data_IF_934700509890
#
_entry.id   IF_934700509890
#
_cell.length_a   1.000
_cell.length_b   1.000
_cell.length_c   1.000
_cell.angle_alpha   90.00
_cell.angle_beta   90.00
_cell.angle_gamma   90.00
#
_symmetry.space_group_name_H-M   'P 1'
#
loop_
_entity.id
_entity.type
_entity.pdbx_description
1 polymer ?
#
# COMPACT_ATOMS: atom_id res chain seq x y z
N UNK A 1 41.73 7.17 8.09
CA UNK A 1 40.29 6.19 8.55
C UNK A 1 40.38 5.07 7.50
N UNK A 2 40.55 3.80 8.80
CA UNK A 2 40.24 2.66 7.42
C UNK A 2 38.77 2.64 6.68
N UNK A 3 38.98 2.84 5.48
CA UNK A 3 37.65 2.84 4.27
C UNK A 3 36.81 1.02 5.16
N UNK A 4 36.05 0.81 5.54
CA UNK A 4 35.81 -0.43 5.88
C UNK A 4 34.98 -1.27 4.26
N UNK A 5 35.71 -2.29 3.93
CA UNK A 5 34.76 -2.70 2.77
C UNK A 5 33.34 -2.93 3.11
N UNK A 6 32.41 -2.19 1.91
CA UNK A 6 30.52 -2.14 2.54
C UNK A 6 30.34 -3.80 1.47
N UNK A 7 29.23 -4.09 2.19
CA UNK A 7 28.76 -5.57 1.72
C UNK A 7 28.16 -5.52 0.08
N UNK A 8 28.08 -6.27 -0.42
CA UNK A 8 26.61 -6.19 -2.05
C UNK A 8 25.90 -5.69 -1.66
N UNK A 9 24.51 -5.98 -0.32
CA UNK A 9 23.17 -5.27 0.10
C UNK A 9 23.46 -3.70 0.39
N UNK A 10 24.60 -3.47 0.99
CA UNK A 10 24.92 -1.90 1.54
C UNK A 10 25.13 -1.13 0.02
N UNK A 11 26.17 -1.94 -1.14
CA UNK A 11 25.87 -1.15 -2.04
C UNK A 11 25.00 -0.61 -2.83
N UNK A 12 24.12 -2.32 -2.82
CA UNK A 12 22.74 -2.04 -3.69
C UNK A 12 22.12 -1.26 -3.04
N UNK A 13 21.81 -1.31 -1.75
CA UNK A 13 20.94 -0.32 -0.92
C UNK A 13 20.98 1.15 -0.77
N UNK A 14 23.02 1.43 -1.62
CA UNK A 14 23.10 2.52 -1.76
C UNK A 14 22.64 2.76 -3.07
N UNK A 15 22.88 2.31 -4.27
CA UNK A 15 22.53 2.07 -5.84
C UNK A 15 20.94 2.94 -5.82
N UNK A 16 19.78 1.58 -5.29
CA UNK A 16 18.36 2.09 -5.18
C UNK A 16 18.18 3.73 -4.41
N UNK A 17 18.58 3.73 -3.02
CA UNK A 17 18.22 5.26 -2.37
C UNK A 17 18.90 6.19 -3.02
N UNK A 18 20.01 6.08 -4.13
CA UNK A 18 20.26 6.94 -4.95
C UNK A 18 19.68 6.96 -6.57
N UNK A 19 18.90 5.83 -6.86
CA UNK A 19 17.70 6.42 -7.85
C UNK A 19 16.64 6.44 -7.74
N UNK A 20 15.96 6.93 -5.94
CA UNK A 20 15.08 7.02 -5.86
C UNK A 20 15.60 8.84 -5.34
N UNK A 21 16.11 9.68 -5.35
CA UNK A 21 16.52 10.86 -4.87
C UNK A 21 17.42 11.59 -5.91
N UNK A 22 16.46 12.33 -6.60
CA UNK A 22 17.09 12.44 -8.15
C UNK A 22 16.40 13.21 -9.23
N UNK A 23 14.80 12.56 -8.98
CA UNK A 23 13.55 12.89 -10.42
C UNK A 23 12.59 13.26 -10.10
N UNK A 24 11.89 14.40 -10.50
CA UNK A 24 10.18 14.73 -9.83
C UNK A 24 9.43 13.34 -10.01
N UNK A 25 9.67 12.87 -11.89
CA UNK A 25 8.78 11.92 -12.19
C UNK A 25 9.74 10.34 -12.12
N UNK A 26 9.15 9.43 -12.53
CA UNK A 26 9.72 8.44 -12.03
C UNK A 26 10.39 7.80 -13.84
N UNK A 27 11.68 7.81 -13.98
CA UNK A 27 12.30 7.94 -15.23
C UNK A 27 12.74 6.78 -15.72
N UNK A 28 12.83 6.53 -17.23
CA UNK A 28 13.61 5.84 -17.59
C UNK A 28 15.36 5.26 -17.51
N UNK A 29 15.95 6.15 -16.89
CA UNK A 29 17.26 5.98 -16.10
C UNK A 29 16.78 5.36 -14.64
N UNK A 30 16.11 5.74 -13.48
CA UNK A 30 15.79 5.49 -12.67
C UNK A 30 15.36 3.91 -12.74
N UNK A 31 14.69 3.36 -13.67
CA UNK A 31 14.19 2.14 -14.13
C UNK A 31 15.27 1.02 -14.21
N UNK A 32 16.03 1.78 -15.19
CA UNK A 32 17.42 0.76 -15.64
C UNK A 32 17.91 0.71 -14.43
N UNK A 33 18.49 1.93 -13.43
CA UNK A 33 19.70 1.47 -12.50
C UNK A 33 18.71 0.55 -11.17
N UNK A 34 17.58 0.78 -11.26
CA UNK A 34 17.02 0.01 -10.02
C UNK A 34 17.15 -1.63 -10.39
N UNK A 35 16.70 -2.09 -12.00
CA UNK A 35 16.38 -3.01 -12.40
C UNK A 35 17.86 -4.14 -12.63
N UNK A 36 19.44 -3.10 -12.64
CA UNK A 36 20.50 -3.41 -12.38
C UNK A 36 21.47 -2.93 -11.03
N UNK A 37 20.53 -2.81 -10.37
CA UNK A 37 20.87 -2.77 -8.69
C UNK A 37 22.10 -3.79 -7.99
N UNK A 38 22.05 -4.76 -8.32
CA UNK A 38 22.71 -5.61 -8.05
C UNK A 38 23.75 -6.16 -8.82
N UNK A 39 23.75 -5.54 -9.81
CA UNK A 39 25.08 -5.97 -10.81
C UNK A 39 26.11 -4.48 -10.89
N UNK A 40 25.60 -3.40 -10.64
CA UNK A 40 25.82 -2.17 -10.18
C UNK A 40 26.94 -2.44 -8.69
N UNK A 41 26.45 -3.45 -7.85
CA UNK A 41 26.47 -3.54 -6.32
C UNK A 41 27.89 -4.42 -6.78
N UNK A 42 28.57 -4.94 -7.28
CA UNK A 42 29.41 -5.67 -7.51
C UNK A 42 30.90 -4.66 -8.47
N UNK A 43 30.08 -3.77 -8.78
CA UNK A 43 31.37 -2.99 -9.53
C UNK A 43 31.87 -2.05 -7.99
N UNK A 44 33.16 -2.04 -7.59
CA UNK A 44 33.53 -1.63 -6.29
C UNK A 44 34.46 -1.14 -7.01
N UNK A 45 35.46 -1.07 -8.08
CA UNK A 45 36.55 0.41 -8.65
C UNK A 45 36.30 0.70 -10.11
N UNK A 46 37.65 1.82 -10.47
CA UNK A 46 36.63 2.17 -11.80
C UNK A 46 37.28 0.73 -12.67
N UNK A 47 38.48 -0.22 -12.56
CA UNK A 47 39.03 -1.53 -13.31
C UNK A 47 37.56 -1.80 -13.74
N UNK A 48 36.48 -2.63 -12.61
CA UNK A 48 35.31 -3.11 -13.40
C UNK A 48 34.58 -2.73 -13.65
N UNK A 49 34.80 -1.22 -14.06
CA UNK A 49 34.07 -0.25 -15.17
C UNK A 49 35.11 -0.68 -16.98
N UNK A 50 36.28 -0.60 -16.22
CA UNK A 50 37.03 -0.74 -17.75
C UNK A 50 37.21 -2.42 -18.17
N UNK A 51 37.11 -3.07 -17.17
CA UNK A 51 36.86 -4.71 -17.60
C UNK A 51 35.86 -5.18 -16.70
N UNK A 52 34.46 -5.34 -17.45
CA UNK A 52 33.66 -5.84 -16.49
C UNK A 52 34.09 -7.36 -16.39
N UNK A 53 33.58 -7.98 -15.91
CA UNK A 53 34.17 -9.20 -15.81
C UNK A 53 33.06 -10.23 -16.02
N UNK A 54 31.96 -9.85 -16.83
CA UNK A 54 30.67 -10.49 -16.77
C UNK A 54 29.99 -9.29 -18.21
N UNK A 55 29.35 -9.80 -19.37
CA UNK A 55 29.14 -9.03 -20.39
C UNK A 55 28.10 -8.20 -19.62
N UNK A 56 28.07 -6.61 -20.00
CA UNK A 56 27.16 -5.66 -19.75
C UNK A 56 25.94 -5.80 -20.37
N UNK A 57 24.72 -5.60 -20.14
CA UNK A 57 23.93 -5.31 -21.05
C UNK A 57 24.21 -3.89 -21.68
N UNK A 58 23.40 -3.86 -22.74
CA UNK A 58 23.95 -2.52 -23.65
C UNK A 58 22.90 -1.18 -22.58
N UNK A 59 22.07 -1.56 -22.13
CA UNK A 59 21.53 -0.67 -20.68
C UNK A 59 22.08 -0.34 -19.59
N UNK A 60 23.24 -1.22 -19.48
CA UNK A 60 24.15 -0.89 -18.46
C UNK A 60 25.84 -0.32 -18.82
N UNK A 61 25.73 -0.26 -20.16
CA UNK A 61 26.78 0.22 -20.33
C UNK A 61 26.38 1.53 -21.07
N UNK A 62 25.06 1.69 -21.80
CA UNK A 62 24.94 3.22 -21.44
C UNK A 62 24.98 4.24 -20.13
N UNK A 63 24.63 3.46 -19.20
CA UNK A 63 24.23 3.70 -17.76
C UNK A 63 25.98 3.76 -17.35
N UNK A 64 27.02 3.10 -17.11
CA UNK A 64 28.49 2.75 -17.08
C UNK A 64 29.52 4.03 -17.98
N UNK A 65 29.06 4.06 -19.41
CA UNK A 65 29.75 5.33 -20.31
C UNK A 65 29.15 6.69 -19.99
N UNK A 66 28.19 6.59 -19.47
CA UNK A 66 27.55 7.96 -18.46
C UNK A 66 28.04 8.51 -17.54
N UNK A 67 28.25 7.31 -16.34
CA UNK A 67 28.35 7.58 -15.48
C UNK A 67 30.30 7.74 -15.66
N UNK A 68 30.66 7.09 -16.23
CA UNK A 68 32.02 7.07 -16.63
C UNK A 68 32.96 7.77 -16.89
N UNK A 69 32.41 8.01 -18.43
CA UNK A 69 33.20 8.92 -19.32
C UNK A 69 32.40 10.53 -19.53
N UNK A 70 33.76 11.57 -19.68
CA UNK A 70 33.37 12.75 -19.60
C UNK A 70 32.98 13.31 -20.91
N UNK A 71 32.47 12.27 -21.62
CA UNK A 71 32.27 12.33 -23.20
C UNK A 71 30.74 12.12 -23.98
N UNK A 72 29.92 11.35 -23.21
CA UNK A 72 28.30 11.14 -23.65
C UNK A 72 27.17 12.11 -23.62
N UNK A 73 27.22 12.68 -25.37
CA UNK A 73 25.83 13.66 -25.35
C UNK A 73 24.74 13.72 -25.54
N UNK A 74 24.32 12.59 -25.12
CA UNK A 74 22.67 12.41 -26.11
C UNK A 74 21.60 12.08 -24.68
N UNK A 75 22.26 12.43 -23.33
CA UNK A 75 21.23 12.26 -22.21
C UNK A 75 21.25 13.53 -20.78
N UNK A 76 22.48 13.88 -21.46
CA UNK A 76 23.88 15.12 -20.47
C UNK A 76 22.40 16.38 -20.73
N UNK A 77 21.79 16.53 -21.71
CA UNK A 77 21.09 17.89 -22.18
C UNK A 77 19.64 17.95 -20.93
N UNK A 78 18.90 16.33 -21.08
CA UNK A 78 17.98 16.45 -20.14
C UNK A 78 18.14 15.87 -18.64
N UNK A 79 19.08 15.43 -18.31
CA UNK A 79 19.23 14.94 -17.13
C UNK A 79 20.06 15.59 -16.16
N UNK A 80 20.04 16.07 -14.69
CA UNK A 80 20.77 16.78 -14.13
C UNK A 80 21.36 15.65 -13.36
N UNK A 81 22.35 15.20 -14.17
CA UNK A 81 22.80 14.10 -13.22
C UNK A 81 24.67 14.06 -13.59
N UNK A 82 25.04 13.63 -12.37
CA UNK A 82 26.98 13.90 -12.84
C UNK A 82 27.15 13.05 -11.54
N UNK A 83 28.68 12.14 -11.77
CA UNK A 83 29.25 11.38 -11.35
C UNK A 83 29.76 12.63 -9.53
N UNK A 84 29.50 13.77 -9.74
CA UNK A 84 30.17 14.17 -8.04
C UNK A 84 28.82 14.32 -7.73
N UNK A 85 27.09 14.58 -8.42
CA UNK A 85 26.25 14.35 -7.29
C UNK A 85 26.24 12.42 -6.87
N UNK A 86 26.56 11.89 -7.49
CA UNK A 86 26.53 10.49 -7.08
C UNK A 86 27.73 10.40 -6.22
N UNK A 87 28.80 10.69 -5.93
CA UNK A 87 29.47 10.90 -4.90
C UNK A 87 29.27 11.73 -3.80
N UNK A 88 28.35 12.90 -4.35
CA UNK A 88 28.07 13.66 -3.08
C UNK A 88 26.68 12.75 -2.28
N UNK A 89 25.92 12.38 -2.81
CA UNK A 89 24.88 11.71 -2.24
C UNK A 89 24.94 10.19 -1.17
N UNK A 90 26.65 9.61 -1.98
CA UNK A 90 27.25 8.83 -1.05
C UNK A 90 27.79 9.03 0.57
N UNK A 91 28.20 10.37 0.51
CA UNK A 91 28.72 10.79 1.23
C UNK A 91 28.08 11.85 2.51
N UNK A 92 27.22 12.73 1.65
CA UNK A 92 25.89 13.67 2.75
C UNK A 92 24.32 13.08 3.69
N UNK A 93 24.56 11.91 3.29
CA UNK A 93 23.52 10.08 3.36
C UNK A 93 22.90 10.72 4.35
N UNK A 94 21.14 10.34 3.99
CA UNK A 94 20.34 9.73 4.88
C UNK A 94 20.81 8.16 5.65
N UNK A 95 21.29 8.00 6.39
CA UNK A 95 22.14 6.67 6.70
C UNK A 95 20.94 5.77 7.27
N UNK A 96 19.89 6.20 7.89
CA UNK A 96 19.02 6.00 8.29
C UNK A 96 18.02 4.78 6.78
N UNK A 97 17.82 5.56 5.85
CA UNK A 97 17.14 4.68 5.03
C UNK A 97 17.71 3.24 4.07
N UNK A 98 19.27 3.74 3.67
CA UNK A 98 20.24 3.18 3.28
C UNK A 98 20.36 2.01 4.48
N UNK A 99 20.16 2.16 5.63
CA UNK A 99 20.27 0.72 6.62
C UNK A 99 19.26 -0.27 6.39
N UNK A 100 18.18 0.41 6.32
CA UNK A 100 16.46 -0.32 6.33
C UNK A 100 16.64 -1.21 4.81
N UNK A 101 16.81 -0.14 3.95
CA UNK A 101 17.04 -1.21 2.62
C UNK A 101 18.19 -2.28 2.58
N UNK A 102 19.30 -1.81 2.96
CA UNK A 102 20.21 -3.41 3.34
C UNK A 102 19.58 -3.93 4.04
N UNK A 103 18.83 -3.81 5.10
CA UNK A 103 18.08 -4.57 6.26
C UNK A 103 17.51 -5.85 5.50
N UNK A 104 16.36 -5.06 5.15
CA UNK A 104 15.55 -5.54 3.90
C UNK A 104 16.36 -6.28 3.18
N UNK A 105 16.63 -6.46 1.63
CA UNK A 105 17.83 -7.03 1.13
C UNK A 105 18.45 -8.09 1.32
N UNK A 106 18.96 -8.21 2.61
CA UNK A 106 19.53 -8.78 3.51
C UNK A 106 18.43 -10.61 4.03
N UNK A 107 17.51 -9.70 4.33
CA UNK A 107 16.49 -10.74 4.79
C UNK A 107 15.88 -11.28 3.70
N UNK A 108 15.65 -10.62 2.38
CA UNK A 108 15.21 -11.35 1.16
C UNK A 108 16.34 -12.39 0.58
N UNK A 109 17.48 -12.40 0.57
CA UNK A 109 18.74 -13.33 0.40
C UNK A 109 18.97 -14.57 1.27
N UNK A 110 18.23 -13.98 2.86
CA UNK A 110 18.64 -15.29 3.45
C UNK A 110 17.42 -15.98 3.89
N UNK A 111 15.62 -15.01 4.06
CA UNK A 111 14.73 -15.69 4.48
C UNK A 111 13.85 -16.11 3.13
N UNK A 112 14.28 -15.71 1.96
CA UNK A 112 12.74 -15.71 1.09
C UNK A 112 13.58 -15.71 -0.87
N UNK A 113 14.46 -15.74 -1.05
CA UNK A 113 14.79 -15.97 -2.13
C UNK A 113 14.43 -17.72 -2.83
N UNK A 114 14.79 -18.52 -2.13
CA UNK A 114 14.63 -19.73 -2.50
C UNK A 114 12.89 -20.15 -2.71
N UNK A 115 12.01 -19.42 -2.05
CA UNK A 115 10.65 -19.38 -2.08
C UNK A 115 10.08 -19.33 -3.24
N UNK A 116 10.48 -17.46 -3.48
CA UNK A 116 10.26 -16.36 -4.38
C UNK A 116 10.79 -17.13 -6.02
N UNK A 117 11.83 -17.92 -5.90
CA UNK A 117 12.89 -18.08 -7.21
C UNK A 117 11.59 -19.24 -7.47
N UNK A 118 11.31 -20.67 -6.17
CA UNK A 118 10.83 -21.60 -6.66
C UNK A 118 9.23 -21.18 -7.16
N UNK A 119 8.51 -20.07 -6.58
CA UNK A 119 7.36 -19.64 -7.21
C UNK A 119 7.46 -18.93 -8.59
N UNK A 120 8.29 -18.21 -8.91
CA UNK A 120 8.44 -17.71 -10.09
C UNK A 120 8.86 -18.59 -11.36
N UNK A 121 9.43 -19.55 -11.20
CA UNK A 121 9.10 -20.67 -11.85
C UNK A 121 8.09 -21.54 -12.29
N UNK A 122 6.72 -21.53 -11.16
CA UNK A 122 5.78 -22.13 -11.20
C UNK A 122 4.84 -20.98 -11.87
N UNK A 123 4.27 -19.59 -11.77
CA UNK A 123 3.63 -18.55 -11.34
C UNK A 123 2.30 -19.27 -12.20
N UNK A 124 0.75 -19.50 -11.72
CA UNK A 124 0.49 -19.98 -11.91
C UNK A 124 -0.88 -18.81 -10.85
N UNK A 125 -2.09 -18.23 -11.84
CA UNK A 125 -3.04 -18.05 -11.22
C UNK A 125 -4.44 -19.04 -10.48
N UNK A 126 -4.10 -20.20 -11.12
CA UNK A 126 -4.84 -21.47 -10.26
C UNK A 126 -4.19 -21.83 -9.12
N UNK A 127 -2.94 -21.85 -8.80
CA UNK A 127 -2.17 -21.73 -7.68
C UNK A 127 -2.43 -21.70 -6.66
N UNK A 128 -2.88 -22.70 -5.68
CA UNK A 128 -3.19 -22.62 -3.97
C UNK A 128 -2.79 -21.04 -3.27
N UNK A 129 -1.67 -20.80 -4.02
CA UNK A 129 -0.58 -19.75 -2.87
C UNK A 129 -1.18 -18.39 -3.64
N UNK A 130 -1.75 -18.02 -4.88
CA UNK A 130 -2.33 -17.08 -5.83
C UNK A 130 -3.19 -16.62 -4.59
N UNK A 131 -3.12 -14.90 -4.02
CA UNK A 131 -4.05 -14.58 -3.37
C UNK A 131 -5.18 -13.56 -3.87
N UNK A 132 -4.43 -12.71 -5.15
CA UNK A 132 -5.17 -12.27 -6.18
C UNK A 132 -4.56 -11.50 -6.53
N UNK A 133 -4.84 -10.58 -7.69
CA UNK A 133 -4.34 -9.37 -8.26
C UNK A 133 -4.76 -7.70 -8.33
N UNK A 134 -3.70 -6.95 -8.19
CA UNK A 134 -4.45 -5.85 -8.02
C UNK A 134 -3.77 -5.13 -9.53
N UNK A 135 -4.34 -3.74 -9.71
CA UNK A 135 -3.74 -3.21 -10.92
C UNK A 135 -2.22 -3.36 -11.14
N UNK A 136 -1.64 -3.46 -10.13
CA UNK A 136 -0.13 -3.21 -9.77
C UNK A 136 0.69 -4.50 -10.29
N UNK A 137 0.26 -5.39 -9.74
CA UNK A 137 0.82 -6.58 -9.85
C UNK A 137 -0.04 -7.91 -9.27
N UNK A 138 0.15 -9.29 -9.34
CA UNK A 138 -0.17 -10.12 -8.56
C UNK A 138 0.02 -10.16 -7.28
N UNK A 139 -0.93 -10.72 -6.49
CA UNK A 139 -0.11 -11.48 -5.22
C UNK A 139 -0.17 -12.56 -4.69
N UNK A 140 0.90 -13.39 -4.09
CA UNK A 140 0.81 -14.79 -3.59
C UNK A 140 1.52 -14.61 -2.37
N UNK A 141 0.71 -16.09 -1.77
CA UNK A 141 1.41 -16.38 -0.51
C UNK A 141 2.29 -17.24 -0.49
N UNK A 142 3.23 -16.73 0.86
CA UNK A 142 4.53 -17.67 0.34
C UNK A 142 5.27 -17.65 2.04
N UNK A 143 5.73 -18.92 2.08
CA UNK A 143 6.27 -19.35 3.88
C UNK A 143 7.74 -19.03 3.75
N UNK A 144 8.08 -17.89 5.05
CA UNK A 144 9.02 -18.13 4.77
C UNK A 144 10.16 -18.86 5.60
N UNK A 145 11.29 -18.75 5.84
CA UNK A 145 12.18 -20.03 6.44
C UNK A 145 11.53 -20.12 8.00
N UNK A 146 10.98 -19.19 8.48
CA UNK A 146 10.49 -18.74 10.32
C UNK A 146 9.10 -19.55 10.01
N UNK A 147 9.37 -20.43 9.11
CA UNK A 147 6.98 -21.36 8.69
C UNK A 147 6.13 -19.87 9.01
N UNK A 148 6.73 -19.10 8.79
CA UNK A 148 5.11 -17.88 8.69
C UNK A 148 4.95 -17.34 7.38
N UNK A 149 3.33 -17.30 6.84
CA UNK A 149 2.91 -17.08 5.95
C UNK A 149 3.07 -15.10 5.69
N UNK A 150 3.67 -15.00 4.61
CA UNK A 150 3.49 -13.91 3.86
C UNK A 150 3.10 -13.55 2.91
N UNK A 151 2.89 -12.44 1.85
CA UNK A 151 2.46 -11.69 1.34
C UNK A 151 3.66 -11.12 0.23
N UNK A 152 3.55 -12.26 -0.85
CA UNK A 152 4.37 -11.74 -1.95
C UNK A 152 3.52 -11.10 -3.49
N UNK A 153 4.14 -9.68 -3.25
CA UNK A 153 3.50 -8.89 -4.77
C UNK A 153 4.99 -9.33 -5.88
N UNK A 154 4.51 -9.09 -6.93
CA UNK A 154 5.12 -9.03 -8.12
C UNK A 154 4.51 -8.18 -8.89
N UNK A 155 5.05 -6.87 -9.17
CA UNK A 155 4.44 -5.59 -10.01
C UNK A 155 4.73 -6.25 -11.62
N UNK A 156 4.03 -5.55 -11.79
CA UNK A 156 4.37 -5.51 -13.35
C UNK A 156 4.96 -4.76 -14.13
N UNK A 157 5.64 -3.48 -13.12
CA UNK A 157 6.42 -2.45 -13.52
C UNK A 157 7.22 -2.23 -12.37
N UNK A 158 8.44 -1.93 -12.87
CA UNK A 158 9.50 -1.42 -12.09
C UNK A 158 8.93 -0.16 -11.11
N UNK A 159 8.56 0.76 -11.90
CA UNK A 159 7.88 2.07 -11.52
C UNK A 159 6.93 1.94 -10.53
N UNK A 160 5.53 1.10 -10.31
CA UNK A 160 4.65 0.99 -9.47
C UNK A 160 5.28 0.20 -8.08
N UNK A 161 6.50 -1.17 -8.25
CA UNK A 161 7.07 -1.80 -7.19
C UNK A 161 7.49 -0.58 -6.78
N UNK A 162 8.34 0.51 -6.84
CA UNK A 162 9.10 1.69 -6.11
C UNK A 162 8.36 2.54 -5.84
N UNK A 163 7.09 2.69 -6.34
CA UNK A 163 6.66 3.82 -5.48
C UNK A 163 5.81 2.66 -4.31
N UNK A 164 5.33 1.72 -4.15
CA UNK A 164 4.74 0.83 -3.52
C UNK A 164 5.72 0.84 -2.29
N UNK A 165 7.34 0.60 -2.86
CA UNK A 165 8.13 0.08 -1.65
C UNK A 165 8.58 1.84 -1.17
N UNK A 166 7.97 2.77 -1.21
CA UNK A 166 8.46 4.05 -0.28
C UNK A 166 7.10 4.25 0.14
N UNK A 167 5.49 3.74 -0.37
CA UNK A 167 4.59 3.68 0.58
C UNK A 167 4.69 2.55 2.00
N UNK A 168 5.52 1.89 1.37
CA UNK A 168 5.51 0.60 2.91
C UNK A 168 6.82 1.12 3.68
N UNK A 169 7.84 1.66 3.54
CA UNK A 169 8.65 2.88 4.17
C UNK A 169 8.16 3.74 5.00
N UNK A 170 7.15 4.32 4.28
CA UNK A 170 6.51 5.87 5.13
C UNK A 170 4.87 4.85 6.29
N UNK A 171 4.77 3.46 5.91
CA UNK A 171 3.58 3.08 6.44
C UNK A 171 4.02 1.96 7.55
N UNK A 172 5.34 1.78 7.51
CA UNK A 172 6.35 0.93 8.75
C UNK A 172 5.89 1.52 10.33
N UNK A 173 5.36 0.23 11.25
CA UNK A 173 5.25 0.39 12.34
C UNK A 173 3.55 1.00 13.21
N UNK A 174 3.17 1.50 11.51
CA UNK A 174 1.38 1.94 11.68
C UNK A 174 0.81 0.39 11.92
N UNK A 175 0.00 0.38 12.99
CA UNK A 175 -0.91 -0.70 12.94
C UNK A 175 -1.57 -1.21 11.96
N UNK A 176 -2.34 -2.13 11.82
CA UNK A 176 -3.14 -2.45 10.94
C UNK A 176 -2.96 -2.51 9.02
N UNK A 177 -1.85 -2.23 9.25
CA UNK A 177 -1.53 -1.95 7.63
C UNK A 177 -0.11 -2.73 6.81
N UNK A 178 -0.31 -3.45 5.80
CA UNK A 178 1.07 -4.06 5.40
C UNK A 178 2.41 -3.78 5.83
N UNK A 179 3.35 -4.69 6.39
CA UNK A 179 4.82 -4.17 6.77
C UNK A 179 5.21 -4.32 6.05
N UNK A 180 6.36 -4.11 5.14
CA UNK A 180 7.28 -4.72 4.43
C UNK A 180 8.09 -5.66 5.35
N UNK A 181 8.73 -6.55 4.47
CA UNK A 181 9.42 -7.85 5.26
C UNK A 181 10.82 -7.80 4.46
N UNK A 182 10.69 -7.50 3.49
CA UNK A 182 12.06 -8.00 2.45
C UNK A 182 11.40 -7.56 0.81
N UNK A 183 12.41 -7.33 -0.23
CA UNK A 183 12.19 -6.87 -1.02
C UNK A 183 12.81 -7.27 -2.27
N UNK A 184 13.25 -7.31 -3.61
CA UNK A 184 14.44 -7.28 -4.61
C UNK A 184 13.83 -6.31 -6.05
N UNK A 185 14.15 -5.42 -6.07
CA UNK A 185 14.31 -4.50 -6.97
C UNK A 185 13.89 -5.02 -8.15
N UNK A 186 14.84 -6.02 -8.69
CA UNK A 186 15.89 -6.60 -10.34
C UNK A 186 14.36 -7.25 -10.51
N UNK A 187 13.35 -7.96 -9.91
CA UNK A 187 12.27 -8.56 -10.16
C UNK A 187 10.95 -7.72 -9.88
N UNK A 188 11.21 -6.72 -9.44
CA UNK A 188 9.80 -5.74 -9.19
C UNK A 188 8.99 -6.46 -7.98
N UNK A 189 9.83 -7.51 -7.13
CA UNK A 189 9.22 -8.40 -5.60
C UNK A 189 9.29 -7.70 -4.47
N UNK A 190 8.37 -7.60 -4.06
CA UNK A 190 7.46 -6.95 -2.30
C UNK A 190 6.96 -8.12 -1.77
N UNK A 191 7.67 -8.04 -0.47
CA UNK A 191 7.20 -9.37 0.25
C UNK A 191 6.85 -8.59 1.55
N UNK A 192 5.43 -8.61 2.13
CA UNK A 192 4.86 -8.03 3.26
C UNK A 192 4.35 -9.10 4.40
N UNK A 193 3.80 -8.64 5.43
CA UNK A 193 3.53 -9.60 6.18
C UNK A 193 2.11 -9.97 5.89
N UNK A 194 1.61 -11.24 5.86
CA UNK A 194 0.36 -11.67 5.31
C UNK A 194 -1.14 -10.80 6.45
N UNK A 195 -1.91 -10.20 5.68
CA UNK A 195 -2.99 -9.60 6.69
C UNK A 195 -3.69 -10.70 6.57
N UNK A 196 -4.26 -12.15 7.60
CA UNK A 196 -5.66 -12.71 7.46
C UNK A 196 -7.11 -11.61 7.33
N UNK A 197 -7.73 -12.47 6.48
CA UNK A 197 -9.08 -12.14 6.47
C UNK A 197 -9.79 -11.65 5.30
N UNK A 198 -10.88 -11.03 5.13
CA UNK A 198 -11.58 -10.94 3.90
C UNK A 198 -11.91 -9.54 3.42
N UNK A 199 -11.22 -9.16 2.21
CA UNK A 199 -11.60 -8.07 1.51
C UNK A 199 -13.23 -7.80 2.19
N UNK A 200 -13.42 -6.25 2.35
CA UNK A 200 -14.76 -5.92 2.62
C UNK A 200 -15.31 -6.42 1.33
N UNK A 201 -14.81 -5.83 0.15
CA UNK A 201 -15.58 -5.50 -0.90
C UNK A 201 -16.36 -7.36 -1.62
N UNK A 202 -16.02 -8.51 -0.46
CA UNK A 202 -16.25 -9.74 -0.76
C UNK A 202 -17.40 -10.04 0.29
N UNK A 203 -17.32 -9.02 1.66
CA UNK A 203 -18.07 -9.59 2.60
C UNK A 203 -19.34 -9.81 2.41
N UNK A 204 -19.97 -10.98 2.37
CA UNK A 204 -22.04 -10.72 2.13
C UNK A 204 -22.82 -10.22 2.64
N UNK A 205 -23.94 -9.79 2.65
CA UNK A 205 -24.91 -9.15 2.84
C UNK A 205 -25.15 -9.22 4.50
N UNK A 206 -24.65 -10.60 4.63
CA UNK A 206 -25.06 -10.87 6.34
C UNK A 206 -23.50 -10.03 6.96
N UNK A 207 -23.86 -7.92 6.53
CA UNK A 207 -22.40 -7.89 6.92
C UNK A 207 -22.25 -8.37 8.14
N UNK A 208 -20.75 -8.33 8.90
CA UNK A 208 -20.27 -8.33 10.21
C UNK A 208 -20.62 -7.35 10.95
N UNK A 209 -21.41 -7.25 12.35
CA UNK A 209 -21.79 -6.35 13.05
C UNK A 209 -20.12 -6.35 13.86
N UNK A 210 -19.69 -4.86 13.03
CA UNK A 210 -18.44 -4.27 13.31
C UNK A 210 -19.04 -3.52 14.92
N UNK A 211 -17.66 -4.33 15.87
CA UNK A 211 -18.07 -3.49 17.05
C UNK A 211 -17.13 -1.87 16.97
N UNK A 212 -17.63 -1.14 17.99
CA UNK A 212 -16.92 0.49 17.79
C UNK A 212 -15.98 0.81 18.16
N UNK A 213 -15.38 -0.44 18.78
CA UNK A 213 -13.14 -0.31 18.84
C UNK A 213 -13.06 -0.85 17.60
N UNK A 214 -13.58 -1.83 16.71
CA UNK A 214 -13.11 -1.58 15.24
C UNK A 214 -13.15 -0.58 14.57
N UNK A 215 -14.61 -0.04 14.62
CA UNK A 215 -14.19 1.06 13.67
C UNK A 215 -13.75 2.50 14.25
N UNK A 216 -13.51 2.54 15.60
CA UNK A 216 -12.20 3.57 16.35
C UNK A 216 -11.13 3.17 15.49
N UNK A 217 -10.24 1.90 15.86
CA UNK A 217 -9.09 1.59 15.20
C UNK A 217 -9.05 2.04 13.83
N UNK A 218 -9.79 1.34 12.79
CA UNK A 218 -9.89 1.96 11.39
C UNK A 218 -9.82 3.46 11.21
N UNK A 219 -10.19 4.05 12.04
CA UNK A 219 -10.08 5.42 11.94
C UNK A 219 -8.95 6.06 12.72
N UNK A 220 -8.11 5.54 13.57
CA UNK A 220 -6.92 5.88 13.88
C UNK A 220 -5.91 5.44 13.43
N UNK A 221 -6.62 4.41 12.57
CA UNK A 221 -5.11 3.81 11.67
C UNK A 221 -4.99 4.67 10.14
N UNK A 222 -6.11 5.01 9.47
CA UNK A 222 -6.16 6.68 9.15
C UNK A 222 -5.82 7.57 8.92
N UNK A 223 -5.78 8.18 10.46
CA UNK A 223 -5.49 9.24 10.89
C UNK A 223 -3.50 9.15 10.85
N UNK A 224 -3.18 7.89 11.44
CA UNK A 224 -2.03 7.74 11.33
C UNK A 224 -0.91 7.93 10.11
N UNK A 225 -1.89 6.84 9.64
CA UNK A 225 -1.53 7.16 7.52
C UNK A 225 -1.21 8.28 7.16
N UNK A 226 -2.32 9.45 7.26
CA UNK A 226 -2.48 10.90 6.92
C UNK A 226 -1.23 11.74 7.60
N UNK A 227 -0.93 11.53 9.04
CA UNK A 227 -0.04 12.17 9.50
C UNK A 227 1.38 11.69 9.46
N UNK A 228 1.26 10.82 8.39
CA UNK A 228 3.13 9.63 7.51
C UNK A 228 2.64 10.32 6.30
N UNK A 229 2.56 11.01 5.54
CA UNK A 229 2.25 11.80 4.57
C UNK A 229 1.41 10.78 3.66
N UNK A 230 0.57 9.72 4.16
CA UNK A 230 -0.34 8.69 3.25
C UNK A 230 -1.01 8.96 3.01
N UNK A 231 -2.27 8.63 2.32
CA UNK A 231 -3.77 9.13 1.87
C UNK A 231 -4.11 7.80 1.32
N UNK A 232 -4.96 7.20 1.84
CA UNK A 232 -6.24 6.33 1.45
C UNK A 232 -7.62 6.55 -0.02
N UNK A 233 -7.60 5.74 -0.34
CA UNK A 233 -8.76 6.15 -1.41
C UNK A 233 -9.49 4.45 -0.36
N UNK A 234 -10.61 5.12 -0.15
CA UNK A 234 -11.42 4.62 0.91
C UNK A 234 -12.34 3.46 0.25
N UNK A 235 -11.99 3.03 -0.81
CA UNK A 235 -12.79 2.18 -2.00
C UNK A 235 -13.24 0.43 -0.55
N UNK A 236 -13.83 -0.20 -0.62
CA UNK A 236 -13.94 -0.83 -0.02
C UNK A 236 -12.75 -2.69 -0.03
N UNK A 237 -12.35 -2.25 -1.97
CA UNK A 237 -11.39 -3.25 -1.79
C UNK A 237 -9.95 -3.24 -1.59
N UNK A 238 -10.06 -1.74 -0.88
CA UNK A 238 -8.49 -1.26 -0.08
C UNK A 238 -8.97 -1.81 1.23
N UNK A 239 -9.74 -2.59 1.56
CA UNK A 239 -9.92 -3.04 3.23
C UNK A 239 -9.65 -4.45 3.48
N UNK A 240 -9.15 -4.82 4.56
CA UNK A 240 -9.44 -6.30 4.81
C UNK A 240 -10.33 -6.28 6.33
N UNK A 241 -10.76 -7.33 6.27
CA UNK A 241 -11.90 -7.32 7.92
C UNK A 241 -11.28 -8.81 8.17
N UNK A 242 -11.45 -8.68 9.44
CA UNK A 242 -10.69 -10.17 10.62
C UNK A 242 -11.19 -9.67 11.41
N UNK A 243 -13.01 -11.14 11.49
CA UNK A 243 -13.86 -10.83 13.18
C UNK A 243 -12.29 -10.58 14.16
N UNK A 244 -11.58 -10.43 14.51
CA UNK A 244 -10.40 -10.49 16.09
C UNK A 244 -10.12 -9.44 15.34
N UNK A 245 -9.58 -8.79 14.35
CA UNK A 245 -8.39 -8.13 14.69
C UNK A 245 -8.82 -7.43 14.07
N UNK A 246 -10.04 -6.86 13.26
CA UNK A 246 -10.63 -5.70 13.14
C UNK A 246 -10.26 -5.01 11.22
N UNK A 247 -9.96 -4.46 11.20
CA UNK A 247 -9.79 -3.49 9.68
C UNK A 247 -8.31 -3.34 9.28
N UNK A 248 -7.74 -3.66 7.76
CA UNK A 248 -6.57 -3.34 7.74
C UNK A 248 -7.07 -2.92 6.66
N UNK A 249 -5.84 -1.55 6.64
CA UNK A 249 -5.99 -0.97 4.94
C UNK A 249 -4.89 -1.59 4.65
N UNK A 250 -4.88 -2.09 3.05
CA UNK A 250 -3.98 -2.57 2.28
C UNK A 250 -3.43 -2.12 1.28
N UNK A 251 -4.22 -0.92 0.92
CA UNK A 251 -4.05 0.28 -0.48
C UNK A 251 -3.98 1.23 -0.06
N UNK A 252 -2.65 2.22 -0.18
CA UNK A 252 -2.72 3.52 0.16
C UNK A 252 -1.33 4.05 -0.71
N UNK A 253 -1.72 5.59 -0.79
CA UNK A 253 -0.08 6.27 -1.65
C UNK A 253 -0.01 7.28 -0.85
N UNK A 254 1.47 7.85 -1.32
CA UNK A 254 2.11 8.86 -1.05
C UNK A 254 1.42 9.97 -1.63
N UNK A 255 0.92 11.56 -0.59
CA UNK A 255 0.42 12.61 -0.42
C UNK A 255 0.65 13.32 -2.00
N UNK A 256 0.61 13.83 -2.80
CA UNK A 256 1.55 14.60 -3.89
C UNK A 256 1.73 15.74 -3.09
N UNK A 257 2.71 16.54 -3.51
CA UNK A 257 3.01 18.01 -2.96
C UNK A 257 1.56 19.27 -3.58
N UNK A 258 0.79 19.41 -2.58
CA UNK A 258 0.27 20.12 -3.03
C UNK A 258 -1.47 19.33 -3.03
N UNK A 259 -1.62 18.67 -2.87
CA UNK A 259 -2.61 17.66 -2.23
C UNK A 259 -3.05 18.19 -1.33
N UNK A 260 -4.54 18.26 -1.19
CA UNK A 260 -5.08 18.56 0.33
C UNK A 260 -6.58 18.24 0.62
N UNK A 261 -6.08 17.24 0.62
CA UNK A 261 -7.99 16.29 0.77
C UNK A 261 -7.66 16.44 2.53
N UNK A 262 -8.39 17.16 2.92
CA UNK A 262 -8.55 17.14 4.55
C UNK A 262 -9.32 16.06 4.97
N UNK A 263 -7.95 15.58 6.04
CA UNK A 263 -8.53 14.28 6.55
C UNK A 263 -10.15 14.02 6.84
N UNK A 264 -10.49 14.87 7.79
CA UNK A 264 -12.24 15.26 7.65
C UNK A 264 -12.91 14.33 6.81
N UNK A 265 -12.75 14.57 5.28
CA UNK A 265 -12.93 14.29 4.39
C UNK A 265 -13.19 13.04 3.88
N UNK A 266 -11.85 12.37 4.19
CA UNK A 266 -11.67 11.29 4.14
C UNK A 266 -12.35 10.34 4.94
N UNK A 267 -12.12 10.93 6.18
CA UNK A 267 -12.66 10.17 7.71
C UNK A 267 -14.56 10.26 7.39
N UNK A 268 -15.27 10.90 6.47
CA UNK A 268 -15.95 11.15 6.39
C UNK A 268 -16.23 9.90 4.67
N UNK A 269 -15.69 10.19 4.00
CA UNK A 269 -15.83 9.02 3.02
C UNK A 269 -15.76 7.14 3.27
N UNK A 270 -14.64 7.02 4.27
CA UNK A 270 -14.93 5.51 4.83
C UNK A 270 -16.19 5.25 5.60
N UNK A 271 -17.10 5.84 5.86
CA UNK A 271 -18.93 5.30 6.01
C UNK A 271 -18.89 4.22 4.57
N UNK A 272 -18.83 4.51 3.58
CA UNK A 272 -18.72 3.42 2.24
C UNK A 272 -18.24 1.86 3.00
N UNK A 273 -16.88 1.83 3.41
CA UNK A 273 -16.02 0.40 4.11
C UNK A 273 -17.03 0.27 5.31
N UNK A 274 -17.29 0.87 5.87
CA UNK A 274 -18.61 0.58 7.30
C UNK A 274 -19.96 -0.07 6.71
N UNK A 275 -20.19 0.89 5.80
CA UNK A 275 -21.65 0.33 4.81
C UNK A 275 -21.82 -0.78 4.20
N UNK A 276 -20.12 -0.75 3.47
CA UNK A 276 -19.83 -1.74 2.21
C UNK A 276 -20.97 -1.63 1.30
N UNK A 277 -21.96 -1.20 1.38
CA UNK A 277 -22.87 -1.15 0.57
C UNK A 277 -23.87 -0.54 0.09
N UNK A 278 -24.08 0.39 -1.04
CA UNK A 278 -25.39 1.54 -0.45
C UNK A 278 -26.65 1.28 -0.60
N UNK A 279 -27.37 1.63 0.24
CA UNK A 279 -28.83 1.32 0.89
C UNK A 279 -29.28 0.66 -0.60
N UNK A 280 -29.50 1.65 -1.53
CA UNK A 280 -30.08 1.57 -2.97
C UNK A 280 -29.09 -0.40 -2.96
N UNK A 281 -28.10 -1.08 -3.22
CA UNK A 281 -28.10 -2.22 -3.72
C UNK A 281 -28.65 -2.89 -2.56
N UNK A 282 -28.72 -2.58 -1.44
CA UNK A 282 -29.66 -3.52 -0.25
C UNK A 282 -30.91 -3.71 -0.74
N UNK A 283 -31.37 -2.41 -1.27
CA UNK A 283 -32.87 -2.62 -1.64
C UNK A 283 -33.45 -3.20 -2.65
N UNK A 284 -32.44 -3.23 -3.35
CA UNK A 284 -32.39 -4.00 -4.94
C UNK A 284 -32.16 -5.55 -4.65
N UNK A 285 -31.41 -6.20 -3.95
CA UNK A 285 -31.61 -7.26 -3.12
C UNK A 285 -32.71 -8.22 -2.36
N UNK A 286 -33.22 -6.82 -2.47
CA UNK A 286 -35.05 -7.36 -1.77
C UNK A 286 -35.76 -8.59 -2.06
N UNK A 287 -35.57 -8.15 -3.28
CA UNK A 287 -36.58 -9.18 -4.03
C UNK A 287 -35.80 -10.81 -4.12
N UNK A 288 -34.45 -10.79 -3.44
CA UNK A 288 -33.92 -11.80 -3.56
C UNK A 288 -33.56 -12.86 -1.88
N UNK A 289 -34.41 -12.02 -1.01
CA UNK A 289 -34.55 -12.46 0.23
C UNK A 289 -35.34 -12.29 1.16
N UNK A 290 -35.49 -13.20 2.06
CA UNK A 290 -36.77 -13.09 3.06
C UNK A 290 -37.02 -11.53 3.82
N UNK A 291 -38.14 -10.91 3.72
CA UNK A 291 -38.19 -9.75 4.92
C UNK A 291 -38.06 -9.64 5.86
N UNK A 292 -37.47 -10.84 6.59
CA UNK A 292 -37.13 -10.75 7.73
C UNK A 292 -35.35 -10.86 7.83
N UNK A 293 -34.92 -11.33 6.82
CA UNK A 293 -33.51 -11.08 6.43
C UNK A 293 -32.61 -9.90 5.85
N UNK A 294 -34.09 -8.93 4.98
CA UNK A 294 -34.09 -7.68 4.34
C UNK A 294 -33.78 -7.02 5.42
N UNK A 295 -34.71 -7.30 6.83
CA UNK A 295 -35.02 -6.14 7.94
C UNK A 295 -33.48 -6.32 8.74
N UNK A 296 -32.90 -7.87 9.19
CA UNK A 296 -31.40 -7.79 9.58
C UNK A 296 -30.62 -7.18 9.14
N UNK A 297 -30.62 -7.14 7.77
CA UNK A 297 -29.38 -6.59 6.96
C UNK A 297 -29.61 -4.80 7.17
N UNK A 298 -30.62 -4.44 6.96
CA UNK A 298 -30.78 -3.14 7.27
C UNK A 298 -30.34 -2.74 8.42
N UNK A 299 -30.74 -3.45 9.46
CA UNK A 299 -30.90 -3.15 10.95
C UNK A 299 -29.17 -2.83 11.08
N UNK A 300 -28.22 -3.51 10.68
CA UNK A 300 -26.83 -4.04 11.01
C UNK A 300 -26.06 -2.54 9.90
N UNK A 301 -26.68 -2.69 9.28
CA UNK A 301 -26.24 -1.25 7.94
C UNK A 301 -26.62 -0.23 8.95
N UNK A 302 -27.62 0.40 9.30
CA UNK A 302 -28.36 1.50 10.36
C UNK A 302 -27.17 1.53 11.53
N UNK A 303 -27.03 0.43 12.22
CA UNK A 303 -26.19 0.17 13.40
C UNK A 303 -24.55 0.27 13.48
N UNK A 304 -23.94 0.01 12.02
CA UNK A 304 -22.68 0.64 11.82
C UNK A 304 -22.64 1.87 11.51
N UNK A 305 -23.51 2.45 10.75
CA UNK A 305 -23.24 3.56 10.10
C UNK A 305 -23.82 4.76 11.69
N UNK A 306 -24.30 4.10 12.52
CA UNK A 306 -24.90 5.30 13.55
C UNK A 306 -23.25 5.02 14.92
N UNK A 307 -22.74 3.55 14.83
CA UNK A 307 -21.56 3.43 15.16
C UNK A 307 -20.78 4.47 14.79
N UNK A 308 -20.09 4.07 13.99
CA UNK A 308 -19.22 4.76 12.82
C UNK A 308 -19.50 7.09 12.92
N UNK A 309 -20.45 7.05 12.67
CA UNK A 309 -20.47 8.89 13.58
C UNK A 309 -20.88 9.11 14.39
N UNK A 310 -20.88 8.39 15.63
CA UNK A 310 -20.90 8.37 17.24
C UNK A 310 -19.82 8.84 17.42
N UNK A 311 -18.52 7.40 17.08
CA UNK A 311 -17.30 7.93 17.45
C UNK A 311 -16.47 9.30 16.18
N UNK A 312 -17.18 9.39 15.15
CA UNK A 312 -16.62 10.97 14.26
C UNK A 312 -17.17 12.03 15.26
N UNK A 313 -17.67 12.22 15.89
CA UNK A 313 -18.69 12.80 16.97
C UNK A 313 -18.00 13.08 18.56
N UNK A 314 -17.45 12.05 19.05
CA UNK A 314 -16.68 12.25 19.93
C UNK A 314 -15.24 12.30 19.52
N UNK A 315 -14.67 12.64 18.29
CA UNK A 315 -13.14 12.93 18.05
C UNK A 315 -13.76 14.02 17.41
N UNK A 316 -14.65 14.65 17.30
CA UNK A 316 -14.61 16.67 16.86
C UNK A 316 -14.86 16.74 15.57
N UNK A 317 -15.28 15.44 14.88
CA UNK A 317 -15.12 15.26 13.71
C UNK A 317 -16.56 15.82 12.77
N UNK A 318 -16.94 17.30 12.49
CA UNK A 318 -18.17 17.02 11.78
C UNK A 318 -18.36 16.79 10.87
N UNK A 319 -19.34 16.00 9.89
CA UNK A 319 -19.81 14.91 8.88
C UNK A 319 -21.04 15.87 8.41
N UNK A 320 -20.65 16.65 7.80
CA UNK A 320 -22.29 17.23 7.05
C UNK A 320 -22.86 16.62 5.64
N UNK A 321 -21.22 15.85 4.87
CA UNK A 321 -21.85 15.41 3.72
C UNK A 321 -22.60 13.57 3.96
N UNK A 322 -21.79 13.47 4.87
CA UNK A 322 -22.48 11.70 5.38
C UNK A 322 -24.03 11.62 5.47
N UNK A 323 -24.85 12.67 6.12
CA UNK A 323 -25.92 13.41 6.14
C UNK A 323 -27.22 13.12 5.09
N UNK A 324 -26.75 13.48 4.13
CA UNK A 324 -27.67 13.92 2.74
C UNK A 324 -27.80 12.38 1.80
N UNK A 325 -26.64 11.76 1.71
CA UNK A 325 -26.70 10.29 0.69
C UNK A 325 -27.27 9.38 1.43
N UNK A 326 -27.34 9.40 2.53
CA UNK A 326 -28.56 8.33 3.24
C UNK A 326 -30.16 8.59 3.21
N UNK A 327 -30.13 9.37 4.28
CA UNK A 327 -31.79 10.01 4.06
C UNK A 327 -32.73 10.07 2.88
N UNK A 328 -32.33 10.33 2.30
CA UNK A 328 -33.55 11.03 0.84
C UNK A 328 -34.05 9.44 0.72
N UNK A 329 -33.14 8.67 0.24
CA UNK A 329 -33.61 7.33 -0.09
C UNK A 329 -34.27 5.92 1.15
N UNK A 330 -34.02 6.52 1.73
CA UNK A 330 -34.70 5.71 3.17
C UNK A 330 -36.08 5.87 3.28
N UNK A 331 -36.42 7.28 3.22
CA UNK A 331 -37.87 8.05 3.45
C UNK A 331 -39.04 7.58 2.23
N UNK A 332 -38.22 6.82 1.71
CA UNK A 332 -38.92 6.32 0.23
C UNK A 332 -39.55 4.81 0.35
N UNK A 333 -38.75 3.80 1.59
CA UNK A 333 -39.23 2.92 1.96
C UNK A 333 -40.17 2.58 2.81
N UNK A 334 -41.15 2.00 2.85
CA UNK A 334 -42.04 2.40 4.06
C UNK A 334 -41.74 0.93 5.15
N UNK A 335 -41.13 -0.10 4.46
CA UNK A 335 -40.64 -1.52 5.53
C UNK A 335 -39.49 -1.24 6.42
N UNK A 336 -38.63 -0.32 6.00
CA UNK A 336 -37.39 0.31 7.31
C UNK A 336 -37.98 1.29 7.82
N UNK A 337 -39.01 1.86 7.57
CA UNK A 337 -39.46 3.11 8.30
C UNK A 337 -39.98 2.71 9.47
N UNK A 338 -40.45 1.25 10.05
CA UNK A 338 -40.92 0.94 11.01
C UNK A 338 -39.89 0.42 12.52
N UNK A 339 -38.78 -0.01 11.72
CA UNK A 339 -37.70 -0.20 12.58
C UNK A 339 -37.04 0.47 13.83
N UNK A 340 -37.14 0.03 14.65
CA UNK A 340 -36.39 0.87 15.96
C UNK A 340 -35.45 1.61 15.37
N UNK A 341 -34.43 0.88 14.72
CA UNK A 341 -33.06 1.09 14.37
C UNK A 341 -33.19 2.33 13.47
N UNK A 342 -33.88 2.67 12.39
CA UNK A 342 -34.00 3.57 11.46
C UNK A 342 -34.73 4.68 12.20
N UNK A 343 -35.77 4.52 13.23
CA UNK A 343 -36.06 5.56 14.60
C UNK A 343 -34.61 6.33 14.73
N UNK A 344 -34.44 5.03 15.76
CA UNK A 344 -32.83 5.76 16.05
C UNK A 344 -31.87 6.20 15.70
N UNK A 345 -31.47 5.82 14.39
CA UNK A 345 -30.58 6.56 13.26
C UNK A 345 -31.16 7.96 12.91
N UNK A 346 -32.69 8.18 12.80
CA UNK A 346 -32.92 9.59 12.75
C UNK A 346 -32.70 10.46 13.63
N UNK A 347 -32.95 9.97 14.95
CA UNK A 347 -33.01 10.51 15.90
C UNK A 347 -31.84 11.35 16.26
N UNK A 348 -30.66 10.31 16.21
CA UNK A 348 -29.09 10.62 15.90
C UNK A 348 -28.58 11.63 15.39
N UNK A 349 -29.40 11.19 14.05
CA UNK A 349 -28.71 12.62 13.16
C UNK A 349 -29.03 13.80 13.21
N UNK A 350 -30.82 13.62 13.99
CA UNK A 350 -31.11 15.23 14.69
C UNK A 350 -30.44 15.60 15.81
N UNK A 351 -30.05 14.95 16.50
CA UNK A 351 -29.19 14.88 17.60
C UNK A 351 -27.64 15.82 17.34
N UNK A 352 -27.14 15.28 16.33
CA UNK A 352 -25.86 15.36 15.62
C UNK A 352 -26.16 17.05 14.95
N UNK A 353 -27.29 17.50 15.08
CA UNK A 353 -27.15 18.87 13.92
C UNK A 353 -27.39 19.93 15.05
N UNK A 354 -27.75 19.64 16.50
CA UNK A 354 -27.58 20.53 17.29
C UNK A 354 -26.47 20.65 18.00
#
# INVERSE_FOLDING_TARGET
>A
MKIRPKTPEELQAQIEDFADHGFGEFSQTQKIILKNAQKLSTITSQKDIEHPKESISKDMECILYEYGSSHSPLLWEQSNFSQSLYTQHLTKRNKRECQMRKHYLTRYKEEFKDSVDGLQKNVSKDSKDYIGSGWNGDVFMITGKDKKKYALKISQSMSQANFELKTLFQSRRIKNTPEIQAYWAPEGAIIMNYIPGTDVSKITPNTPNYTKKQMAELIETVIELDNNGLIIDPHPSNFIYHRINGFSVIDFHLKEPGEHTPIEKILSWLNVVIRRYSFNSICNWHEDMTDAIFIKVCERYFENLIGFLEILQEKGIHIQEVRKSGLDLIFENEKVKGSPQFRNYIKTIEALNT
#
